data_IF_623035851492
#
_entry.id   IF_623035851492
#
_cell.length_a   1.000
_cell.length_b   1.000
_cell.length_c   1.000
_cell.angle_alpha   90.00
_cell.angle_beta   90.00
_cell.angle_gamma   90.00
#
_symmetry.space_group_name_H-M   'P 1'
#
loop_
_entity.id
_entity.type
_entity.pdbx_description
1 polymer ?
#
# COMPACT_ATOMS: atom_id res chain seq x y z
N UNK A 1 -11.69 27.88 2.47
CA UNK A 1 -10.92 28.18 3.78
C UNK A 1 -11.81 28.09 5.12
N UNK A 2 -11.55 26.71 5.66
CA UNK A 2 -12.76 26.28 6.34
C UNK A 2 -12.59 26.68 7.57
N UNK A 3 -13.48 26.97 8.25
CA UNK A 3 -13.57 28.07 9.55
C UNK A 3 -13.09 27.41 10.80
N UNK A 4 -12.81 25.75 10.65
CA UNK A 4 -12.09 25.53 11.61
C UNK A 4 -10.54 25.48 12.16
N UNK A 5 -10.34 26.10 10.96
CA UNK A 5 -8.82 26.45 10.66
C UNK A 5 -8.42 27.98 11.37
N UNK A 6 -9.12 28.60 11.67
CA UNK A 6 -9.17 30.12 12.23
C UNK A 6 -9.04 29.76 13.56
N UNK A 7 -9.80 29.59 14.47
CA UNK A 7 -10.05 29.74 15.75
C UNK A 7 -8.48 28.77 16.48
N UNK A 8 -7.92 28.26 15.49
CA UNK A 8 -6.65 26.98 15.91
C UNK A 8 -5.56 28.06 15.88
N UNK A 9 -5.36 29.26 14.86
CA UNK A 9 -4.74 30.45 14.98
C UNK A 9 -4.45 31.13 15.83
N UNK A 10 -5.63 31.49 16.62
CA UNK A 10 -5.62 32.28 17.52
C UNK A 10 -5.28 32.08 19.14
N UNK A 11 -5.18 30.76 19.05
CA UNK A 11 -4.81 30.51 20.30
C UNK A 11 -3.70 29.83 21.04
N UNK A 12 -3.21 30.52 22.29
CA UNK A 12 -1.46 30.17 22.54
C UNK A 12 -1.34 28.68 22.26
N UNK A 13 0.26 29.03 21.94
CA UNK A 13 0.57 27.34 21.07
C UNK A 13 0.30 26.37 22.26
N UNK A 14 0.33 26.05 23.43
CA UNK A 14 -0.31 25.45 24.27
C UNK A 14 -0.82 24.69 23.96
N UNK A 15 -2.23 25.13 23.54
CA UNK A 15 -3.21 24.73 23.26
C UNK A 15 -3.29 24.16 21.58
N UNK A 16 -2.71 24.56 20.86
CA UNK A 16 -2.27 23.58 19.74
C UNK A 16 -1.92 22.46 19.81
N UNK A 17 -0.68 22.45 20.51
CA UNK A 17 0.31 21.83 21.62
C UNK A 17 -0.77 20.21 21.72
N UNK A 18 -1.74 20.28 22.68
CA UNK A 18 -2.92 19.08 23.40
C UNK A 18 -2.95 19.12 22.32
N UNK A 19 -3.76 19.70 20.84
CA UNK A 19 -4.90 19.42 20.47
C UNK A 19 -3.93 18.15 19.16
N UNK A 20 -2.71 18.42 19.07
CA UNK A 20 -1.86 17.90 18.19
C UNK A 20 -1.65 16.44 19.05
N UNK A 21 -1.58 16.31 20.46
CA UNK A 21 -1.36 15.65 21.03
C UNK A 21 -2.32 14.69 21.71
N UNK A 22 -3.72 14.70 21.46
CA UNK A 22 -5.02 14.12 21.51
C UNK A 22 -4.86 13.58 20.23
N UNK A 23 -4.83 13.88 19.22
CA UNK A 23 -4.87 13.46 17.71
C UNK A 23 -3.86 12.07 17.59
N UNK A 24 -2.57 12.68 18.33
CA UNK A 24 -1.66 11.43 18.03
C UNK A 24 -1.87 10.26 19.12
N UNK A 25 -2.71 10.89 20.18
CA UNK A 25 -2.88 9.51 21.13
C UNK A 25 -4.09 8.79 20.41
N UNK A 26 -5.18 9.35 19.67
CA UNK A 26 -6.20 8.62 19.06
C UNK A 26 -5.97 7.87 18.47
N UNK A 27 -5.20 8.38 17.46
CA UNK A 27 -4.32 7.57 16.46
C UNK A 27 -3.61 6.20 16.57
N UNK A 28 -3.05 6.19 17.56
CA UNK A 28 -2.09 5.50 18.06
C UNK A 28 -2.64 4.24 18.62
N UNK A 29 -4.24 4.92 19.59
CA UNK A 29 -4.88 4.30 20.16
C UNK A 29 -6.00 3.21 19.17
N UNK A 30 -6.58 4.26 17.87
CA UNK A 30 -6.81 2.70 17.12
C UNK A 30 -6.20 2.35 15.92
N UNK A 31 -4.97 2.37 15.91
CA UNK A 31 -4.01 1.37 15.28
C UNK A 31 -3.48 0.19 16.48
N UNK A 32 -3.18 1.07 17.45
CA UNK A 32 -2.71 -0.66 18.86
C UNK A 32 -4.00 -1.49 18.48
N UNK A 33 -5.18 -0.87 18.53
CA UNK A 33 -6.97 -1.56 18.69
C UNK A 33 -7.06 -2.41 17.45
N UNK A 34 -6.35 -1.91 16.20
CA UNK A 34 -6.15 -2.47 15.03
C UNK A 34 -5.83 -3.39 14.73
N UNK A 35 -3.89 -3.63 15.46
CA UNK A 35 -3.30 -4.39 15.19
C UNK A 35 -3.33 -5.96 16.34
N UNK A 36 -4.17 -5.50 17.63
CA UNK A 36 -4.50 -6.74 18.13
C UNK A 36 -5.64 -7.77 17.73
N UNK A 37 -6.27 -7.09 16.99
CA UNK A 37 -7.77 -7.63 16.37
C UNK A 37 -6.77 -8.36 15.22
N UNK A 38 -5.67 -7.54 14.56
CA UNK A 38 -5.52 -8.32 13.49
C UNK A 38 -4.55 -9.82 14.05
N UNK A 39 -4.96 -10.94 13.59
CA UNK A 39 -4.24 -12.14 13.55
C UNK A 39 -2.69 -12.88 12.59
N UNK A 40 -3.14 -11.81 11.69
CA UNK A 40 -1.98 -12.03 10.40
C UNK A 40 -0.55 -10.54 10.54
N UNK A 41 0.28 -10.86 9.81
CA UNK A 41 1.02 -9.98 9.79
C UNK A 41 0.84 -8.53 9.16
N UNK A 42 -0.21 -8.70 8.18
CA UNK A 42 -0.49 -7.84 7.49
C UNK A 42 -2.11 -7.06 7.96
N UNK A 43 -2.48 -5.61 8.07
CA UNK A 43 -3.66 -5.17 8.26
C UNK A 43 -4.80 -5.81 7.73
N UNK A 44 -5.48 -5.86 7.84
CA UNK A 44 -7.04 -6.68 7.06
C UNK A 44 -7.15 -5.67 6.03
N UNK A 45 -7.27 -4.35 5.80
CA UNK A 45 -7.42 -3.52 5.08
C UNK A 45 -6.05 -3.71 3.32
N UNK A 46 -4.94 -3.92 4.20
CA UNK A 46 -4.03 -4.75 2.80
C UNK A 46 -4.12 -6.03 2.47
N UNK A 47 -4.45 -6.78 3.20
CA UNK A 47 -4.83 -8.01 2.82
C UNK A 47 -6.05 -8.05 2.00
N UNK A 48 -7.11 -7.91 1.98
CA UNK A 48 -7.82 -7.92 1.48
C UNK A 48 -7.76 -7.17 0.06
N UNK A 49 -7.39 -5.81 0.24
CA UNK A 49 -6.35 -5.48 -1.19
C UNK A 49 -5.13 -7.03 -1.91
N UNK A 50 -4.49 -7.13 -1.29
CA UNK A 50 -3.70 -8.17 -2.01
C UNK A 50 -4.62 -9.28 -2.64
N UNK A 51 -5.36 -9.49 -1.76
CA UNK A 51 -6.86 -10.41 -2.19
C UNK A 51 -7.14 -10.28 -3.93
N UNK A 52 -7.55 -8.82 -3.65
CA UNK A 52 -7.93 -8.42 -4.75
C UNK A 52 -7.33 -7.99 -5.68
N UNK A 53 -6.30 -8.11 -5.74
CA UNK A 53 -4.99 -8.03 -6.81
C UNK A 53 -4.50 -9.39 -7.10
N UNK A 54 -4.84 -10.39 -6.28
CA UNK A 54 -4.19 -11.50 -6.58
C UNK A 54 -5.61 -11.87 -7.52
N UNK A 55 -6.85 -12.01 -7.18
CA UNK A 55 -7.87 -12.27 -8.18
C UNK A 55 -7.96 -11.73 -9.56
N UNK A 56 -7.50 -10.46 -9.07
CA UNK A 56 -7.09 -9.94 -10.83
C UNK A 56 -6.14 -10.21 -11.58
N UNK A 57 -5.07 -10.90 -10.71
CA UNK A 57 -3.88 -11.64 -11.63
C UNK A 57 -4.57 -12.90 -12.45
N UNK A 58 -5.68 -13.56 -11.67
CA UNK A 58 -5.34 -14.75 -11.96
C UNK A 58 -6.15 -14.92 -13.95
N UNK A 59 -5.73 -15.61 -14.23
CA UNK A 59 -5.64 -15.98 -15.93
C UNK A 59 -4.98 -14.85 -16.68
N UNK A 60 -4.02 -14.12 -16.20
CA UNK A 60 -3.30 -13.76 -16.86
C UNK A 60 -2.08 -14.98 -17.18
N UNK A 61 -1.48 -14.38 -18.55
CA UNK A 61 -0.38 -15.40 -19.33
C UNK A 61 0.47 -15.09 -18.85
N UNK A 62 1.68 -15.63 -18.45
CA UNK A 62 3.01 -14.93 -18.13
C UNK A 62 4.02 -15.93 -19.30
N UNK A 63 4.25 -14.64 -19.92
CA UNK A 63 5.56 -15.21 -21.11
C UNK A 63 6.94 -14.95 -20.35
N UNK A 64 8.03 -15.92 -20.27
CA UNK A 64 9.62 -15.45 -19.90
C UNK A 64 10.15 -15.21 -21.11
N UNK A 65 10.71 -13.61 -20.92
CA UNK A 65 11.67 -13.06 -22.02
C UNK A 65 13.34 -13.78 -21.86
N UNK A 66 13.92 -12.96 -20.95
CA UNK A 66 15.19 -13.20 -20.46
C UNK A 66 15.38 -12.82 -19.00
N UNK A 67 16.34 -13.66 -18.38
CA UNK A 67 16.96 -13.56 -17.27
C UNK A 67 15.18 -13.59 -16.32
N UNK A 68 14.91 -12.80 -15.30
CA UNK A 68 14.20 -12.19 -14.54
C UNK A 68 12.81 -11.58 -15.00
N UNK A 69 13.09 -10.93 -16.20
CA UNK A 69 11.86 -10.12 -17.03
C UNK A 69 10.91 -11.12 -17.77
N UNK A 70 9.80 -10.85 -17.89
CA UNK A 70 8.40 -11.70 -17.96
C UNK A 70 7.64 -10.15 -18.76
N UNK A 71 7.27 -11.02 -20.13
CA UNK A 71 5.71 -10.03 -20.75
C UNK A 71 4.55 -11.09 -20.07
N UNK A 72 3.75 -10.08 -19.23
CA UNK A 72 2.33 -10.31 -18.39
C UNK A 72 1.16 -10.00 -19.31
N UNK A 73 0.45 -11.49 -20.21
CA UNK A 73 -0.87 -10.77 -20.60
C UNK A 73 -2.11 -10.93 -20.10
N UNK A 74 -2.62 -9.64 -20.12
CA UNK A 74 -4.05 -9.92 -19.16
C UNK A 74 -4.89 -10.28 -20.08
N UNK A 75 -6.21 -10.32 -19.34
CA UNK A 75 -7.33 -11.37 -19.86
C UNK A 75 -8.18 -9.72 -21.32
N UNK A 76 -7.57 -8.81 -21.00
CA UNK A 76 -8.29 -8.15 -22.31
C UNK A 76 -7.10 -7.85 -23.10
N UNK A 77 -6.16 -8.83 -23.38
CA UNK A 77 -4.85 -8.77 -24.45
C UNK A 77 -3.92 -7.74 -24.26
N UNK A 78 -3.99 -6.95 -22.57
CA UNK A 78 -3.10 -5.63 -22.37
C UNK A 78 -1.82 -6.60 -22.11
N UNK A 79 -0.63 -6.48 -22.52
CA UNK A 79 0.48 -6.65 -22.11
C UNK A 79 1.59 -5.71 -21.35
N UNK A 80 1.88 -6.11 -20.41
CA UNK A 80 2.68 -5.90 -18.98
C UNK A 80 3.91 -6.14 -19.33
N UNK A 81 5.50 -5.22 -19.22
CA UNK A 81 6.47 -6.01 -19.50
C UNK A 81 7.05 -5.87 -17.78
N UNK A 82 7.77 -6.53 -17.10
CA UNK A 82 7.44 -6.92 -15.58
C UNK A 82 9.50 -7.52 -15.63
N UNK A 83 10.45 -6.62 -15.21
CA UNK A 83 11.77 -7.02 -14.65
C UNK A 83 11.59 -7.06 -13.32
N UNK A 84 11.76 -7.88 -12.46
CA UNK A 84 11.96 -8.58 -11.28
C UNK A 84 13.76 -8.33 -10.68
N UNK A 85 14.73 -8.19 -11.96
CA UNK A 85 15.70 -7.20 -11.37
C UNK A 85 16.03 -6.30 -11.18
N UNK A 86 15.54 -5.43 -12.20
CA UNK A 86 15.25 -3.82 -12.05
C UNK A 86 13.75 -3.22 -11.03
N UNK A 87 13.07 -3.97 -10.65
CA UNK A 87 12.14 -4.22 -9.52
C UNK A 87 10.82 -2.97 -10.30
N UNK A 88 10.80 -3.03 -12.03
CA UNK A 88 9.91 -2.08 -12.72
C UNK A 88 8.83 -3.25 -13.45
N UNK A 89 7.80 -2.71 -13.16
CA UNK A 89 6.69 -3.00 -14.16
C UNK A 89 6.06 -1.89 -15.08
N UNK A 90 5.43 -2.37 -16.33
CA UNK A 90 5.25 -0.90 -17.10
C UNK A 90 3.36 -0.95 -16.70
N UNK A 91 2.82 -1.34 -15.87
CA UNK A 91 1.65 -0.87 -14.98
C UNK A 91 2.09 0.25 -13.94
N UNK A 92 3.52 0.29 -13.89
CA UNK A 92 3.81 1.71 -12.74
C UNK A 92 3.18 1.60 -11.48
N UNK A 93 2.22 0.87 -10.88
CA UNK A 93 1.73 -0.04 -9.67
C UNK A 93 3.08 -0.05 -8.72
N UNK A 94 3.83 -0.80 -8.79
CA UNK A 94 5.20 -1.51 -8.44
C UNK A 94 6.10 -0.56 -7.99
N UNK A 95 6.22 0.39 -8.41
CA UNK A 95 6.72 1.63 -8.45
C UNK A 95 6.52 2.27 -7.35
N UNK A 96 4.84 2.55 -7.09
CA UNK A 96 4.17 3.61 -6.74
C UNK A 96 3.49 3.32 -5.16
N UNK A 97 3.65 1.90 -5.00
CA UNK A 97 3.09 0.57 -4.12
C UNK A 97 4.19 -0.07 -3.61
N UNK A 98 5.29 -0.16 -3.74
CA UNK A 98 6.12 -0.62 -3.08
C UNK A 98 5.46 -2.51 -2.20
N UNK A 99 4.84 -2.83 -3.50
CA UNK A 99 4.39 -4.19 -2.91
C UNK A 99 4.27 -5.47 -3.81
N UNK A 100 3.00 -4.92 -4.50
CA UNK A 100 2.38 -6.01 -5.56
C UNK A 100 1.94 -5.33 -6.63
N UNK A 101 1.94 -5.49 -7.46
CA UNK A 101 1.12 -4.96 -9.05
C UNK A 101 0.12 -5.88 -9.07
N UNK A 102 -0.94 -5.23 -9.63
CA UNK A 102 -2.43 -5.95 -10.10
C UNK A 102 -2.19 -6.77 -11.21
N UNK A 103 -0.86 -6.65 -12.06
CA UNK A 103 -0.47 -8.12 -12.71
C UNK A 103 0.10 -8.71 -11.70
N UNK A 104 -0.25 -9.08 -10.66
CA UNK A 104 0.44 -10.45 -9.80
C UNK A 104 1.94 -10.42 -9.03
N UNK A 105 2.87 -9.37 -9.81
CA UNK A 105 4.33 -9.23 -9.43
C UNK A 105 4.21 -9.12 -8.16
N UNK A 106 4.76 -9.88 -7.53
CA UNK A 106 5.21 -9.59 -5.63
C UNK A 106 6.41 -9.89 -5.78
N UNK A 107 7.37 -9.04 -4.96
CA UNK A 107 8.71 -9.32 -4.58
C UNK A 107 8.53 -9.63 -3.02
N UNK A 108 9.15 -10.60 -2.36
CA UNK A 108 9.21 -10.63 -0.42
C UNK A 108 9.97 -9.71 0.13
N UNK A 109 8.61 -8.60 0.50
CA UNK A 109 8.77 -7.28 1.11
C UNK A 109 9.26 -7.98 2.25
N UNK A 110 10.67 -7.36 2.84
CA UNK A 110 11.10 -7.52 4.31
C UNK A 110 10.19 -6.97 5.07
N UNK A 111 9.65 -7.53 6.85
CA UNK A 111 8.90 -7.37 7.39
C UNK A 111 8.38 -5.93 8.01
N UNK A 112 9.60 -5.06 7.57
CA UNK A 112 9.46 -3.63 8.39
C UNK A 112 8.34 -2.64 7.26
N UNK A 113 8.61 -2.83 6.28
CA UNK A 113 7.75 -2.26 4.90
C UNK A 113 6.27 -2.20 5.05
N UNK A 114 5.83 -3.14 5.99
CA UNK A 114 4.15 -3.55 6.07
C UNK A 114 3.59 -3.03 7.57
N UNK A 115 4.88 -2.29 8.42
CA UNK A 115 3.74 -1.79 9.69
C UNK A 115 3.77 -0.38 9.66
N UNK A 116 3.55 0.62 8.53
CA UNK A 116 3.82 1.79 8.33
C UNK A 116 2.15 2.11 7.94
#
# INVERSE_FOLDING_TARGET
MNAIDRLAREYPISTRIEYLRDKMQDWFFKRRNLANETTTTLTSAVETMLVDRLLSSRGMIVKPSTGLSAEVIDLSCKAFVVNLEERRCTCREFQLEDFVCSCGCSYRTPKWAIML
#
